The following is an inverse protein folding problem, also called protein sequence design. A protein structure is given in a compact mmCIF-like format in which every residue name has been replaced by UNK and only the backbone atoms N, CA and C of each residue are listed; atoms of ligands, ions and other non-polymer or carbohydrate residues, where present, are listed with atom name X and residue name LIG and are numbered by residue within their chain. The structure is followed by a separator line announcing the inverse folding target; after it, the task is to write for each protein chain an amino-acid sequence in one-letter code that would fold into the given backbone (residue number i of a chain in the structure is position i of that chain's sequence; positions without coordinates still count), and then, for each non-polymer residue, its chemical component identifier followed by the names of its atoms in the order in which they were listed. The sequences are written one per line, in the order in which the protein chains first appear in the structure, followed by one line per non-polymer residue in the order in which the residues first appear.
data_IF_080665260383
#
_entry.id   IF_080665260383
#
_cell.length_a   1.000
_cell.length_b   1.000
_cell.length_c   1.000
_cell.angle_alpha   90.00
_cell.angle_beta   90.00
_cell.angle_gamma   90.00
#
_symmetry.space_group_name_H-M   'P 1'
#
loop_
_entity.id
_entity.type
_entity.pdbx_description
1 polymer ?
#
# COMPACT_ATOMS: atom_id res chain seq x y z
N UNK A 1 49.96 -1.12 0.42
CA UNK A 1 48.70 -0.02 0.57
C UNK A 1 48.97 1.21 1.58
N UNK A 2 49.77 2.26 1.02
CA UNK A 2 50.29 3.26 1.42
C UNK A 2 49.34 3.86 2.27
N UNK A 3 49.39 4.88 3.65
CA UNK A 3 48.45 5.69 4.33
C UNK A 3 47.94 6.88 3.27
N UNK A 4 48.64 7.05 2.58
CA UNK A 4 48.30 8.39 1.27
C UNK A 4 47.15 7.25 0.35
N UNK A 5 47.08 6.30 -0.28
CA UNK A 5 46.30 6.04 -0.81
C UNK A 5 44.23 5.56 -0.10
N UNK A 6 44.53 5.35 1.12
CA UNK A 6 43.53 5.41 2.08
C UNK A 6 42.51 6.76 2.57
N UNK A 7 43.75 7.75 2.43
CA UNK A 7 42.91 9.23 2.83
C UNK A 7 42.57 9.97 1.27
N UNK A 8 42.89 9.39 0.66
CA UNK A 8 42.31 9.57 -1.03
C UNK A 8 41.45 9.05 -1.50
N UNK A 9 41.32 7.48 -1.07
CA UNK A 9 40.04 6.56 -1.39
C UNK A 9 38.94 6.96 -0.16
N UNK A 10 38.95 7.64 0.68
CA UNK A 10 37.88 7.81 1.96
C UNK A 10 37.66 9.60 1.67
N UNK A 11 38.40 10.72 0.45
CA UNK A 11 38.10 11.57 0.47
C UNK A 11 37.01 11.79 -0.85
N UNK A 12 37.50 10.53 -1.55
CA UNK A 12 36.79 10.55 -2.57
C UNK A 12 35.39 9.92 -2.43
N UNK A 13 34.98 9.18 -1.38
CA UNK A 13 33.67 8.17 -0.55
C UNK A 13 33.18 9.31 -0.13
N UNK A 14 33.54 10.24 0.51
CA UNK A 14 33.10 11.22 1.23
C UNK A 14 32.02 12.39 -0.17
N UNK A 15 33.54 12.96 -1.17
CA UNK A 15 32.47 13.57 -2.20
C UNK A 15 31.95 12.91 -2.94
N UNK A 16 31.87 11.76 -3.23
CA UNK A 16 30.53 11.07 -3.48
C UNK A 16 29.39 10.97 -2.81
N UNK A 17 29.14 10.76 -1.63
CA UNK A 17 28.04 10.79 -0.53
C UNK A 17 27.27 12.49 -0.69
N UNK A 18 27.96 13.19 -0.66
CA UNK A 18 27.85 14.50 -1.18
C UNK A 18 27.06 14.78 -1.89
N UNK A 19 27.89 14.18 -2.68
CA UNK A 19 27.22 14.10 -4.52
C UNK A 19 26.25 13.92 -4.82
N UNK A 20 26.47 12.65 -4.27
CA UNK A 20 24.49 11.72 -4.36
C UNK A 20 23.33 12.53 -3.31
N UNK A 21 23.63 12.88 -2.01
CA UNK A 21 22.89 14.15 -1.92
C UNK A 21 22.39 15.15 -2.57
N UNK A 22 23.49 15.84 -3.04
CA UNK A 22 23.60 17.42 -3.60
C UNK A 22 22.22 16.95 -4.59
N UNK A 23 22.32 15.95 -6.00
CA UNK A 23 21.88 15.37 -6.98
C UNK A 23 20.47 14.88 -6.34
N UNK A 24 20.01 14.44 -5.30
CA UNK A 24 19.16 13.81 -4.58
C UNK A 24 18.08 15.17 -3.96
N UNK A 25 18.80 15.89 -3.00
CA UNK A 25 17.73 17.61 -3.07
C UNK A 25 17.57 17.71 -4.20
N UNK A 26 18.04 18.18 -5.33
CA UNK A 26 17.92 18.85 -6.58
C UNK A 26 16.72 17.86 -7.34
N UNK A 27 16.72 17.07 -7.56
CA UNK A 27 16.28 16.21 -8.21
C UNK A 27 15.54 15.41 -8.42
N UNK A 28 15.31 14.66 -6.45
CA UNK A 28 14.67 14.04 -5.46
C UNK A 28 14.63 12.67 -6.52
N UNK A 29 15.84 11.81 -7.07
CA UNK A 29 16.30 10.74 -7.31
C UNK A 29 16.23 9.85 -6.56
N UNK A 30 16.12 10.15 -5.04
CA UNK A 30 16.35 9.25 -3.97
C UNK A 30 17.35 8.24 -4.03
N UNK A 31 18.30 8.29 -4.30
CA UNK A 31 20.02 7.68 -4.44
C UNK A 31 20.22 6.76 -3.06
N UNK A 32 19.90 7.16 -2.23
CA UNK A 32 20.28 7.33 -0.62
C UNK A 32 19.86 6.43 -0.36
N UNK A 33 18.19 6.34 -0.37
CA UNK A 33 16.59 5.83 0.03
C UNK A 33 16.93 4.01 -0.99
N UNK A 34 17.68 4.16 -2.17
CA UNK A 34 17.96 2.85 -2.87
C UNK A 34 18.95 2.46 -2.92
N UNK A 35 19.87 3.10 -2.26
CA UNK A 35 21.38 2.17 -1.50
C UNK A 35 20.97 1.62 -0.30
N UNK A 36 19.54 2.27 0.48
CA UNK A 36 19.37 1.61 1.73
C UNK A 36 18.31 0.45 2.02
N UNK A 37 18.09 -0.27 0.90
CA UNK A 37 16.56 -0.75 0.57
C UNK A 37 15.73 -0.17 0.92
N UNK A 38 15.09 1.32 1.31
CA UNK A 38 13.86 2.08 1.86
C UNK A 38 13.75 2.39 0.72
N UNK A 39 13.93 2.23 -0.82
CA UNK A 39 13.22 2.94 -1.98
C UNK A 39 12.13 3.11 -1.83
N UNK A 40 11.16 4.73 -1.86
CA UNK A 40 10.32 4.99 -1.51
C UNK A 40 9.51 5.13 -3.24
N UNK A 41 8.48 4.98 -3.19
CA UNK A 41 8.26 5.09 -4.62
C UNK A 41 7.97 6.72 -4.87
N UNK A 42 8.74 7.02 -6.18
CA UNK A 42 8.06 8.54 -6.14
C UNK A 42 6.78 8.97 -7.21
N UNK A 43 6.20 7.67 -7.47
CA UNK A 43 4.89 8.01 -7.65
C UNK A 43 3.76 8.11 -6.50
N UNK A 44 4.53 7.11 -5.05
CA UNK A 44 3.40 7.97 -4.43
C UNK A 44 3.33 9.44 -3.54
N UNK A 45 2.49 9.83 -4.13
CA UNK A 45 3.03 11.29 -3.98
C UNK A 45 1.67 10.90 -2.49
N UNK A 46 2.19 11.51 -1.14
CA UNK A 46 1.89 12.26 -0.30
C UNK A 46 0.18 11.95 0.11
N UNK A 47 0.53 10.27 0.13
CA UNK A 47 -0.34 9.99 1.24
C UNK A 47 0.03 8.97 2.29
N UNK A 48 0.97 9.02 2.35
CA UNK A 48 2.11 7.80 3.46
C UNK A 48 1.72 8.13 4.89
N UNK A 49 1.45 9.35 4.86
CA UNK A 49 0.50 9.61 6.50
C UNK A 49 -0.10 9.42 6.91
N UNK A 50 -0.91 8.49 6.25
CA UNK A 50 -2.21 8.52 6.42
C UNK A 50 -2.89 7.28 6.01
N UNK A 51 -1.47 6.07 5.75
CA UNK A 51 -2.29 4.62 5.10
C UNK A 51 -2.00 3.79 5.95
N UNK A 52 -0.78 3.95 6.82
CA UNK A 52 -0.93 3.09 8.41
C UNK A 52 -2.15 3.06 8.60
N UNK A 53 -3.04 3.82 9.02
CA UNK A 53 -4.73 4.12 9.80
C UNK A 53 -5.72 3.42 9.08
N UNK A 54 -5.60 3.78 7.03
CA UNK A 54 -6.43 3.29 6.47
C UNK A 54 -6.56 1.88 6.00
N UNK A 55 -5.27 1.47 6.32
CA UNK A 55 -5.21 -0.31 6.02
C UNK A 55 -6.56 -0.71 6.55
N UNK A 56 -5.82 -1.01 8.20
CA UNK A 56 -6.98 -1.09 9.37
C UNK A 56 -8.39 -0.87 9.20
N UNK A 57 -8.71 0.38 8.74
CA UNK A 57 -9.84 0.58 8.43
C UNK A 57 -10.64 0.07 6.95
N UNK A 58 -9.83 -0.39 6.41
CA UNK A 58 -10.27 -1.12 5.02
C UNK A 58 -10.49 -2.27 5.20
N UNK A 59 -9.72 -3.17 5.99
CA UNK A 59 -9.71 -4.35 5.86
C UNK A 59 -10.90 -4.70 7.36
N UNK A 60 -11.23 -4.11 8.31
CA UNK A 60 -12.60 -3.69 8.52
C UNK A 60 -13.96 -3.62 8.10
N UNK A 61 -13.46 -2.76 6.91
CA UNK A 61 -14.61 -3.25 6.35
C UNK A 61 -14.93 -4.16 5.25
N UNK A 62 -13.84 -4.21 4.81
CA UNK A 62 -14.08 -5.95 4.02
C UNK A 62 -14.15 -6.65 5.41
N UNK A 63 -13.99 -6.96 5.85
CA UNK A 63 -14.36 -8.40 7.11
C UNK A 63 -16.28 -8.05 7.02
N UNK A 64 -16.57 -6.58 7.38
CA UNK A 64 -18.13 -6.60 7.89
C UNK A 64 -18.95 -6.74 6.03
N UNK A 65 -18.22 -6.60 5.52
CA UNK A 65 -19.08 -6.92 4.06
C UNK A 65 -19.00 -8.24 3.78
N UNK A 66 -17.67 -9.13 4.25
CA UNK A 66 -17.99 -10.55 3.38
C UNK A 66 -18.89 -11.35 4.94
N UNK A 67 -19.54 -10.61 6.18
CA UNK A 67 -20.07 -11.27 6.87
C UNK A 67 -21.59 -11.07 6.82
N UNK A 68 -21.70 -9.93 5.98
CA UNK A 68 -22.81 -9.45 5.05
C UNK A 68 -22.84 -10.12 4.16
N UNK A 69 -22.24 -10.43 3.34
CA UNK A 69 -22.49 -11.50 1.95
C UNK A 69 -22.71 -12.92 2.69
N UNK A 70 -21.75 -13.33 3.95
CA UNK A 70 -22.77 -14.17 3.87
C UNK A 70 -23.82 -14.82 5.05
N UNK A 71 -24.47 -13.62 5.62
CA UNK A 71 -25.99 -13.81 5.77
C UNK A 71 -26.87 -13.60 4.60
N UNK A 72 -26.25 -12.59 3.44
CA UNK A 72 -27.16 -12.73 2.66
C UNK A 72 -27.22 -13.70 1.43
N UNK A 73 -25.82 -14.52 1.70
CA UNK A 73 -26.19 -15.78 0.91
C UNK A 73 -26.65 -16.99 2.22
N UNK A 74 -27.25 -17.04 3.28
CA UNK A 74 -27.84 -17.92 4.05
C UNK A 74 -29.51 -17.54 3.88
N UNK A 75 -29.54 -15.96 3.36
CA UNK A 75 -31.38 -16.00 3.21
C UNK A 75 -31.35 -16.41 1.99
N UNK A 76 -30.57 -16.01 1.05
CA UNK A 76 -31.03 -16.68 -0.29
C UNK A 76 -30.87 -18.06 -0.85
N UNK A 77 -30.23 -18.82 0.66
CA UNK A 77 -30.16 -20.72 0.30
C UNK A 77 -31.09 -20.90 0.95
N UNK A 78 -32.21 -20.13 2.16
CA UNK A 78 -33.12 -20.61 2.36
C UNK A 78 -34.15 -21.04 1.88
N UNK A 79 -35.30 -21.79 1.52
CA UNK A 79 -36.56 -22.17 0.75
C UNK A 79 -37.46 -21.22 1.03
N UNK A 80 -37.60 -20.64 2.18
CA UNK A 80 -38.44 -19.62 2.35
C UNK A 80 -38.21 -18.50 1.23
N UNK A 81 -37.62 -17.99 0.80
CA UNK A 81 -36.74 -16.80 -0.51
C UNK A 81 -37.86 -17.30 -2.04
N UNK A 82 -37.71 -18.16 -2.46
CA UNK A 82 -38.31 -19.13 -3.50
C UNK A 82 -39.97 -18.85 -3.08
N UNK A 83 -40.47 -19.65 -2.22
CA UNK A 83 -41.76 -19.22 -1.43
C UNK A 83 -42.08 -18.34 -1.81
N UNK A 84 -41.59 -16.77 -1.24
CA UNK A 84 -41.93 -15.64 -1.03
C UNK A 84 -41.81 -15.11 -2.29
N UNK A 85 -41.10 -15.40 -3.35
CA UNK A 85 -40.57 -14.95 -4.64
C UNK A 85 -42.15 -15.69 -5.16
N UNK A 86 -42.61 -16.54 -5.07
CA UNK A 86 -44.13 -17.26 -6.00
C UNK A 86 -44.96 -16.79 -5.37
N UNK A 87 -44.66 -16.36 -4.25
CA UNK A 87 -46.66 -15.93 -3.69
C UNK A 87 -46.69 -14.41 -3.98
N UNK A 88 -45.41 -13.58 -4.38
CA UNK A 88 -45.41 -12.35 -4.73
C UNK A 88 -45.77 -12.41 -6.14
N UNK A 89 -45.35 -13.73 -7.08
CA UNK A 89 -45.99 -14.06 -8.72
C UNK A 89 -47.23 -13.85 -8.61
N UNK A 90 -47.80 -15.07 -7.38
CA UNK A 90 -49.07 -15.00 -7.76
C UNK A 90 -50.07 -14.03 -7.09
N UNK A 91 -49.84 -13.27 -6.48
CA UNK A 91 -50.92 -11.81 -5.78
C UNK A 91 -50.66 -10.67 -6.68
N UNK A 92 -49.91 -10.94 -8.49
CA UNK A 92 -50.06 -10.12 -9.14
C UNK A 92 -51.05 -10.79 -10.04
N UNK A 93 -51.44 -11.36 -10.43
CA UNK A 93 -52.15 -11.51 -11.36
C UNK A 93 -53.83 -11.43 -10.32
#
# INVERSE_FOLDING_TARGET
MTPFHIVVLVSALVLLSLLCHYLDAKYRWQLSAWLSDESVNPFKHQSAASETTNGDAKDAEIAALKERIAVLEAIVTEPAYDLNEELKKLSRQ
#
